data_IF_642694126427
#
_entry.id   IF_642694126427
#
_cell.length_a   1.000
_cell.length_b   1.000
_cell.length_c   1.000
_cell.angle_alpha   90.00
_cell.angle_beta   90.00
_cell.angle_gamma   90.00
#
_symmetry.space_group_name_H-M   'P 1'
#
loop_
_entity.id
_entity.type
_entity.pdbx_description
1 polymer ?
#
# COMPACT_ATOMS: atom_id res chain seq x y z
N UNK A 1 -14.71 1.18 -13.95
CA UNK A 1 -13.68 0.31 -12.95
C UNK A 1 -13.88 0.18 -11.19
N UNK A 2 -14.38 -0.21 -10.85
CA UNK A 2 -15.16 -0.18 -9.57
C UNK A 2 -13.92 0.41 -8.60
N UNK A 3 -12.32 0.12 -8.51
CA UNK A 3 -11.72 0.75 -7.58
C UNK A 3 -11.42 2.53 -8.07
N UNK A 4 -11.30 2.58 -9.58
CA UNK A 4 -11.02 3.65 -9.90
C UNK A 4 -12.16 4.76 -10.05
N UNK A 5 -13.71 4.36 -10.30
CA UNK A 5 -14.86 4.85 -10.02
C UNK A 5 -14.93 5.22 -9.07
N UNK A 6 -14.74 4.56 -8.19
CA UNK A 6 -14.79 4.92 -5.93
C UNK A 6 -14.10 6.31 -6.20
N UNK A 7 -12.29 5.98 -6.86
CA UNK A 7 -11.54 7.12 -6.41
C UNK A 7 -11.50 8.65 -6.93
N UNK A 8 -12.36 8.49 -7.96
CA UNK A 8 -12.64 9.78 -8.66
C UNK A 8 -13.56 10.19 -7.92
N UNK A 9 -14.55 9.67 -7.61
CA UNK A 9 -15.96 9.97 -6.65
C UNK A 9 -15.30 10.20 -5.38
N UNK A 10 -14.76 9.58 -4.86
CA UNK A 10 -13.88 10.10 -3.55
C UNK A 10 -13.83 11.41 -3.72
N UNK A 11 -12.20 11.89 -4.89
CA UNK A 11 -11.59 12.89 -4.73
C UNK A 11 -12.28 14.17 -5.17
N UNK A 12 -13.49 14.04 -6.05
CA UNK A 12 -14.57 14.68 -6.63
C UNK A 12 -15.56 15.32 -4.94
N UNK A 13 -15.75 14.71 -4.28
CA UNK A 13 -16.57 14.51 -3.30
C UNK A 13 -16.00 15.26 -1.96
N UNK A 14 -14.74 15.22 -1.97
CA UNK A 14 -13.51 15.97 -0.78
C UNK A 14 -13.46 17.16 -1.51
N UNK A 15 -13.27 17.35 -3.18
CA UNK A 15 -12.90 19.14 -3.50
C UNK A 15 -14.16 19.42 -2.80
N UNK A 16 -15.31 19.29 -3.59
CA UNK A 16 -16.44 19.47 -3.29
C UNK A 16 -17.18 19.88 -1.69
N UNK A 17 -16.18 19.62 -0.69
CA UNK A 17 -16.49 19.88 0.29
C UNK A 17 -18.10 18.80 0.99
N UNK A 18 -18.08 17.65 0.13
CA UNK A 18 -18.89 16.42 0.80
C UNK A 18 -18.55 15.53 1.63
N UNK A 19 -17.20 15.24 1.33
CA UNK A 19 -16.41 14.38 2.25
C UNK A 19 -15.63 15.41 3.02
N UNK A 20 -15.34 15.36 4.20
CA UNK A 20 -14.64 16.40 5.36
C UNK A 20 -13.43 15.58 5.55
N UNK A 21 -12.50 15.87 4.92
CA UNK A 21 -10.95 15.43 5.39
C UNK A 21 -9.75 16.49 5.79
N UNK A 22 -8.71 16.46 6.08
CA UNK A 22 -7.56 17.50 5.84
C UNK A 22 -7.35 18.00 5.06
N UNK A 23 -6.60 19.25 4.92
CA UNK A 23 -6.81 20.47 4.10
C UNK A 23 -5.19 19.43 2.60
N UNK A 24 -4.17 18.05 3.49
CA UNK A 24 -3.26 18.10 2.60
C UNK A 24 -4.22 17.11 1.86
N UNK A 25 -5.09 16.02 2.28
CA UNK A 25 -5.62 14.95 1.52
C UNK A 25 -6.69 15.81 0.39
N UNK A 26 -7.66 17.03 0.91
CA UNK A 26 -8.02 17.96 -0.21
C UNK A 26 -7.01 18.47 -1.07
N UNK A 27 -5.83 18.67 -1.21
CA UNK A 27 -4.75 19.24 -2.03
C UNK A 27 -4.75 18.13 -2.70
N UNK A 28 -4.42 16.59 -2.06
CA UNK A 28 -4.17 15.04 -3.13
C UNK A 28 -5.42 15.02 -4.41
N UNK A 29 -6.26 15.46 -3.66
CA UNK A 29 -7.83 15.29 -4.51
C UNK A 29 -7.59 16.15 -5.20
N UNK A 30 -7.35 17.32 -5.59
CA UNK A 30 -7.47 18.14 -6.73
C UNK A 30 -6.00 18.54 -6.85
N UNK A 31 -4.97 17.52 -6.96
CA UNK A 31 -3.66 17.28 -7.87
C UNK A 31 -4.19 15.92 -8.84
N UNK A 32 -5.05 15.06 -7.91
CA UNK A 32 -5.22 13.93 -8.60
C UNK A 32 -5.87 13.88 -10.10
N UNK A 33 -7.33 14.77 -9.68
CA UNK A 33 -8.51 15.26 -10.73
C UNK A 33 -7.79 16.17 -11.56
N UNK A 34 -6.68 17.22 -11.54
CA UNK A 34 -6.14 17.44 -12.59
C UNK A 34 -5.19 17.06 -13.33
N UNK A 35 -4.23 15.70 -12.88
CA UNK A 35 -3.13 15.33 -13.56
C UNK A 35 -4.14 14.40 -14.49
N UNK A 36 -5.15 13.07 -13.59
CA UNK A 36 -6.09 12.30 -14.23
C UNK A 36 -7.10 13.07 -15.55
N UNK A 37 -7.58 14.20 -15.41
CA UNK A 37 -8.39 14.67 -16.39
C UNK A 37 -7.73 16.24 -17.51
N UNK A 38 -6.31 16.21 -16.92
CA UNK A 38 -5.96 17.23 -18.19
C UNK A 38 -4.40 16.88 -17.97
N UNK A 39 -3.53 16.72 -16.81
CA UNK A 39 -1.85 17.14 -17.16
C UNK A 39 -1.12 15.56 -17.98
N UNK A 40 -2.01 14.99 -17.72
CA UNK A 40 -1.20 13.61 -18.10
C UNK A 40 -1.44 13.52 -20.21
N UNK A 41 -1.67 14.35 -20.50
CA UNK A 41 -2.06 14.94 -21.85
C UNK A 41 -1.09 15.53 -22.92
N UNK A 42 -0.60 16.49 -21.77
CA UNK A 42 0.69 17.08 -22.04
C UNK A 42 1.90 16.75 -21.99
N UNK A 43 2.70 17.40 -23.56
CA UNK A 43 4.21 16.77 -23.53
C UNK A 43 4.94 16.99 -22.59
N UNK A 44 5.27 17.98 -21.30
CA UNK A 44 6.40 18.06 -20.35
C UNK A 44 5.80 17.98 -18.91
N UNK A 45 4.53 16.73 -19.23
CA UNK A 45 4.70 16.03 -17.65
C UNK A 45 4.55 14.70 -17.83
N UNK A 46 5.67 14.16 -17.10
CA UNK A 46 6.67 12.96 -16.77
C UNK A 46 5.50 11.28 -16.65
N UNK A 47 4.60 11.90 -16.16
CA UNK A 47 3.25 10.82 -15.49
C UNK A 47 2.03 10.71 -16.40
N UNK A 48 1.51 9.34 -16.43
CA UNK A 48 0.68 9.04 -17.08
C UNK A 48 -0.14 7.92 -15.71
N UNK A 49 -1.09 8.35 -16.49
CA UNK A 49 -2.23 7.34 -15.46
C UNK A 49 -2.89 5.72 -16.27
N UNK A 50 -2.25 4.52 -15.92
CA UNK A 50 -2.40 3.59 -16.36
C UNK A 50 -3.13 2.25 -16.09
N UNK A 51 -4.64 2.22 -16.84
CA UNK A 51 -5.62 1.60 -16.42
C UNK A 51 -5.33 0.41 -16.71
N UNK A 52 -4.45 0.03 -17.46
CA UNK A 52 -4.50 -1.80 -17.39
C UNK A 52 -3.73 -2.51 -16.43
N UNK A 53 -2.64 -1.55 -16.04
CA UNK A 53 -2.05 -1.90 -15.13
C UNK A 53 -2.92 -1.86 -13.36
N UNK A 54 -3.83 -0.73 -13.22
CA UNK A 54 -4.98 -0.75 -11.95
C UNK A 54 -6.22 -1.39 -12.66
N UNK A 55 -6.19 -2.19 -13.28
CA UNK A 55 -7.52 -3.28 -13.86
C UNK A 55 -6.61 -4.86 -12.98
N UNK A 56 -5.46 -4.70 -13.01
CA UNK A 56 -4.57 -6.31 -12.27
C UNK A 56 -5.72 -5.68 -10.95
N UNK A 57 -4.81 -5.07 -10.52
CA UNK A 57 -5.18 -4.14 -8.86
C UNK A 57 -6.83 -4.54 -8.62
N UNK A 58 -7.42 -4.01 -8.99
CA UNK A 58 -8.91 -4.45 -9.50
C UNK A 58 -9.65 -5.77 -8.97
N UNK A 59 -9.05 -6.54 -10.49
CA UNK A 59 -9.25 -7.56 -10.46
C UNK A 59 -8.74 -8.76 -9.27
N UNK A 60 -7.71 -8.49 -8.67
CA UNK A 60 -6.94 -9.05 -7.36
C UNK A 60 -7.48 -8.89 -6.37
N UNK A 61 -8.46 -7.20 -5.88
CA UNK A 61 -9.21 -7.39 -4.55
C UNK A 61 -10.33 -8.25 -4.85
N UNK A 62 -10.85 -8.41 -5.99
CA UNK A 62 -12.06 -9.27 -5.88
C UNK A 62 -11.51 -10.76 -5.66
N UNK A 63 -10.76 -11.36 -5.38
CA UNK A 63 -9.92 -12.08 -5.02
C UNK A 63 -9.68 -12.79 -4.07
N UNK A 64 -9.66 -11.41 -3.11
CA UNK A 64 -9.74 -11.20 -1.57
C UNK A 64 -10.72 -10.83 -0.99
N UNK A 65 -10.86 -11.54 0.48
CA UNK A 65 -11.85 -11.21 1.18
C UNK A 65 -11.57 -10.99 2.66
N UNK A 66 -12.05 -9.88 3.34
CA UNK A 66 -12.11 -9.67 4.37
C UNK A 66 -11.99 -10.79 5.61
N UNK A 67 -11.31 -10.72 6.60
CA UNK A 67 -11.33 -11.48 7.48
C UNK A 67 -12.14 -11.92 9.16
N UNK A 68 -12.63 -10.16 8.83
CA UNK A 68 -13.05 -9.66 10.41
C UNK A 68 -13.67 -8.20 10.23
N UNK A 69 -14.42 -8.05 11.30
CA UNK A 69 -15.68 -6.68 11.27
C UNK A 69 -16.95 -7.22 10.80
N UNK A 70 -17.39 -6.23 10.39
CA UNK A 70 -18.94 -6.39 10.07
C UNK A 70 -19.00 -6.77 8.48
N UNK A 71 -17.59 -6.75 7.69
CA UNK A 71 -17.56 -7.48 6.24
C UNK A 71 -16.66 -8.35 6.22
N UNK A 72 -16.71 -9.13 7.47
CA UNK A 72 -16.39 -10.37 7.27
C UNK A 72 -16.79 -11.53 6.57
N UNK A 73 -16.01 -12.54 5.73
CA UNK A 73 -15.89 -13.55 4.93
C UNK A 73 -16.25 -12.27 3.60
N UNK A 74 -16.80 -11.40 3.03
CA UNK A 74 -17.46 -10.80 2.17
C UNK A 74 -15.90 -10.12 1.24
N UNK A 75 -16.41 -9.78 0.02
CA UNK A 75 -15.09 -9.70 -1.15
C UNK A 75 -14.83 -8.00 -0.68
N UNK A 76 -13.61 -8.32 -0.97
CA UNK A 76 -12.71 -6.55 0.03
C UNK A 76 -12.92 -5.26 -0.99
N UNK A 77 -12.63 -5.87 -2.49
CA UNK A 77 -13.17 -4.69 -3.53
C UNK A 77 -14.51 -4.18 -3.53
N UNK A 78 -15.84 -4.75 -2.87
CA UNK A 78 -16.71 -4.02 -3.02
C UNK A 78 -16.96 -3.18 -1.35
N UNK A 79 -16.25 -3.56 -0.58
CA UNK A 79 -16.22 -3.26 0.90
C UNK A 79 -15.18 -2.43 1.26
N UNK A 80 -14.86 -1.84 0.46
CA UNK A 80 -13.28 -1.06 0.35
C UNK A 80 -14.10 0.46 0.18
N UNK A 81 -13.68 1.15 1.54
CA UNK A 81 -13.80 2.28 1.43
C UNK A 81 -13.44 3.48 0.64
N UNK A 82 -14.07 4.45 0.57
CA UNK A 82 -13.85 5.43 -0.68
C UNK A 82 -12.56 5.88 -0.94
N UNK A 83 -12.09 6.43 0.64
CA UNK A 83 -10.14 6.72 0.67
C UNK A 83 -9.14 5.75 0.50
N UNK A 84 -9.89 4.80 0.82
CA UNK A 84 -8.83 3.17 0.67
C UNK A 84 -8.49 3.23 -1.22
N UNK A 85 -10.00 3.33 -1.46
CA UNK A 85 -9.67 2.93 -3.18
C UNK A 85 -8.89 4.16 -3.80
N UNK A 86 -9.05 5.55 -2.92
CA UNK A 86 -8.13 6.36 -3.80
C UNK A 86 -6.67 6.46 -3.29
N UNK A 87 -6.67 5.88 -2.16
CA UNK A 87 -4.88 5.26 -2.32
C UNK A 87 -4.61 4.39 -2.58
N UNK A 88 -4.89 2.92 -2.96
CA UNK A 88 -4.37 1.55 -3.72
C UNK A 88 -4.38 2.59 -5.04
N UNK A 89 -5.84 3.27 -5.72
CA UNK A 89 -5.35 4.07 -6.85
C UNK A 89 -4.14 5.00 -7.36
N UNK A 90 -3.62 5.57 -6.26
CA UNK A 90 -2.59 6.42 -6.50
C UNK A 90 -1.47 5.52 -6.51
N UNK A 91 -1.16 4.69 -5.66
CA UNK A 91 0.00 4.03 -5.50
C UNK A 91 0.12 2.87 -6.99
N UNK A 92 -0.99 2.41 -7.36
CA UNK A 92 -0.45 1.84 -8.35
C UNK A 92 -0.94 2.02 -10.32
N UNK A 93 -1.64 3.11 -9.70
CA UNK A 93 -2.72 3.60 -11.07
C UNK A 93 -1.67 4.74 -12.31
N UNK A 94 -0.89 5.10 -11.33
CA UNK A 94 0.06 6.03 -11.66
C UNK A 94 1.92 5.93 -12.09
N UNK A 95 1.73 5.91 -13.56
CA UNK A 95 3.34 5.44 -13.95
C UNK A 95 4.48 6.66 -14.51
N UNK A 96 5.46 6.56 -14.76
CA UNK A 96 6.18 7.02 -15.49
C UNK A 96 5.89 7.21 -16.97
N UNK A 97 6.30 8.12 -17.79
CA UNK A 97 5.87 7.88 -19.32
C UNK A 97 6.80 7.26 -20.14
N UNK A 98 8.15 7.43 -19.46
CA UNK A 98 9.19 6.91 -19.84
C UNK A 98 9.88 5.78 -19.33
N UNK A 99 9.38 5.39 -18.28
CA UNK A 99 9.47 4.24 -17.78
C UNK A 99 8.18 3.37 -17.34
N UNK A 100 7.08 2.71 -17.98
CA UNK A 100 5.87 2.12 -17.56
C UNK A 100 6.26 1.14 -15.84
N UNK A 101 7.16 0.28 -15.68
CA UNK A 101 7.12 -0.31 -14.63
C UNK A 101 7.40 0.71 -13.32
N UNK A 102 7.98 1.84 -13.47
CA UNK A 102 8.22 2.29 -11.98
C UNK A 102 7.03 3.33 -11.84
N UNK A 103 6.55 3.12 -10.61
CA UNK A 103 5.73 3.83 -9.79
C UNK A 103 5.80 5.35 -9.84
N UNK A 104 4.89 6.64 -9.60
CA UNK A 104 5.10 7.78 -9.24
C UNK A 104 4.77 7.92 -7.81
N UNK A 105 4.19 7.40 -7.16
CA UNK A 105 3.99 7.89 -5.78
C UNK A 105 4.77 6.69 -4.59
N UNK A 106 5.98 6.79 -4.48
CA UNK A 106 6.54 5.97 -3.63
C UNK A 106 7.04 6.37 -2.44
N UNK A 107 6.43 7.38 -2.09
CA UNK A 107 6.46 8.59 -0.78
C UNK A 107 4.93 8.90 -0.34
N UNK A 108 4.40 7.80 0.64
CA UNK A 108 3.12 7.93 0.83
C UNK A 108 2.62 8.24 2.11
N UNK A 109 2.90 9.51 2.44
CA UNK A 109 1.97 9.81 4.08
C UNK A 109 0.39 9.85 4.03
N UNK A 110 -0.29 8.87 5.04
CA UNK A 110 -1.58 8.77 4.96
C UNK A 110 -1.68 9.51 6.81
N UNK A 111 -2.14 10.84 6.42
CA UNK A 111 -3.14 11.73 7.43
C UNK A 111 -4.87 11.23 7.76
N UNK A 112 -4.61 10.41 8.39
CA UNK A 112 -6.22 9.52 9.09
C UNK A 112 -6.22 9.53 10.29
N UNK A 113 -7.44 9.85 10.80
CA UNK A 113 -8.20 9.93 11.99
C UNK A 113 -8.14 8.13 12.83
N UNK A 114 -8.28 8.04 13.97
CA UNK A 114 -8.55 6.79 14.47
C UNK A 114 -9.44 6.37 14.59
N UNK A 115 -9.01 4.66 14.09
CA UNK A 115 -10.37 3.74 13.59
C UNK A 115 -10.73 3.55 12.44
N UNK A 116 -10.09 3.93 11.98
CA UNK A 116 -10.21 3.95 10.29
C UNK A 116 -10.14 3.43 9.23
N UNK A 117 -9.81 1.88 10.11
CA UNK A 117 -9.10 0.81 9.36
C UNK A 117 -7.37 0.73 8.75
N UNK A 118 -6.92 1.55 8.75
CA UNK A 118 -5.15 2.05 8.39
C UNK A 118 -4.79 0.60 8.31
N UNK A 119 -4.19 0.25 8.97
CA UNK A 119 -3.79 -1.04 9.09
C UNK A 119 -4.15 -1.88 7.81
N UNK A 120 -5.45 -2.66 8.18
CA UNK A 120 -6.32 -3.28 7.06
C UNK A 120 -6.06 -2.69 5.30
N UNK A 121 -5.72 -1.68 5.25
CA UNK A 121 -5.60 -1.28 4.12
C UNK A 121 -4.53 -1.32 3.61
N UNK A 122 -3.12 -1.13 4.79
CA UNK A 122 -1.96 -1.29 4.44
C UNK A 122 -1.62 -2.91 3.89
N UNK A 123 -2.05 -3.72 4.84
CA UNK A 123 -2.24 -4.97 4.85
C UNK A 123 -2.39 -5.46 3.49
N UNK A 124 -3.11 -5.01 2.43
CA UNK A 124 -3.92 -5.36 1.82
C UNK A 124 -2.87 -4.60 0.31
N UNK A 125 -2.30 -3.33 0.67
CA UNK A 125 -1.43 -2.99 0.01
C UNK A 125 0.49 -3.73 -0.21
N UNK A 126 0.55 -4.71 0.89
CA UNK A 126 1.92 -5.48 1.16
C UNK A 126 1.66 -6.64 0.24
N UNK A 127 0.17 -7.20 0.79
CA UNK A 127 -0.46 -8.06 -0.32
C UNK A 127 -0.43 -7.93 -1.83
N UNK A 128 -1.36 -7.22 -2.00
CA UNK A 128 -0.51 -6.41 -3.66
C UNK A 128 0.44 -6.60 -3.99
N UNK A 129 1.72 -5.75 -3.35
CA UNK A 129 2.60 -5.61 -3.92
C UNK A 129 3.59 -6.99 -3.82
N UNK A 130 3.59 -8.03 -3.03
CA UNK A 130 4.06 -9.58 -3.24
C UNK A 130 3.11 -10.16 -4.18
N UNK A 131 2.32 -9.48 -4.72
CA UNK A 131 1.88 -10.72 -6.07
C UNK A 131 2.43 -9.71 -7.38
N UNK A 132 2.87 -8.81 -7.27
CA UNK A 132 2.80 -7.71 -8.16
C UNK A 132 4.44 -7.47 -8.71
N UNK A 133 4.60 -7.13 -7.42
CA UNK A 133 6.41 -6.54 -7.67
C UNK A 133 7.42 -7.65 -8.22
N UNK A 134 8.46 -7.54 -8.34
CA UNK A 134 9.70 -8.18 -9.05
C UNK A 134 9.87 -9.28 -7.70
N UNK A 135 10.52 -10.49 -8.68
CA UNK A 135 10.81 -11.57 -7.47
C UNK A 135 12.08 -11.13 -6.68
N UNK A 136 11.76 -11.86 -5.61
CA UNK A 136 12.77 -11.58 -5.08
C UNK A 136 12.50 -10.27 -4.11
N UNK A 137 11.11 -9.86 -3.65
CA UNK A 137 11.46 -8.33 -3.18
C UNK A 137 11.27 -8.02 -1.71
N UNK A 138 11.38 -7.30 -1.16
CA UNK A 138 11.35 -7.62 0.63
C UNK A 138 10.16 -6.40 0.98
N UNK A 139 9.45 -6.94 1.54
CA UNK A 139 8.44 -5.91 2.44
C UNK A 139 8.67 -5.97 4.00
N UNK A 140 8.12 -4.86 5.01
CA UNK A 140 8.57 -4.33 6.38
C UNK A 140 7.45 -3.49 6.39
N UNK A 141 7.34 -3.82 8.05
CA UNK A 141 6.88 -2.86 8.78
C UNK A 141 7.80 -2.64 9.78
N UNK A 142 7.96 -1.68 10.30
CA UNK A 142 8.84 -0.89 11.43
C UNK A 142 7.90 -0.23 12.03
N UNK A 143 8.45 -0.86 13.72
CA UNK A 143 7.44 -0.11 14.62
C UNK A 143 8.22 -0.11 16.20
N UNK A 144 8.05 0.80 16.93
CA UNK A 144 8.72 0.68 18.46
C UNK A 144 9.16 -0.33 19.23
N UNK A 145 7.81 -1.26 19.15
CA UNK A 145 7.66 -2.84 19.45
C UNK A 145 7.29 -3.43 18.69
N UNK A 146 7.30 -4.97 18.74
CA UNK A 146 7.35 -5.92 18.08
C UNK A 146 5.53 -6.41 17.86
N UNK A 147 4.65 -6.30 19.18
CA UNK A 147 3.75 -6.17 19.12
C UNK A 147 3.14 -5.57 18.00
N UNK A 148 3.42 -4.36 17.69
CA UNK A 148 2.92 -3.20 16.53
C UNK A 148 3.45 -3.56 15.37
N UNK A 149 4.57 -3.88 15.26
CA UNK A 149 5.74 -4.26 14.07
C UNK A 149 4.45 -5.66 13.31
N UNK A 150 4.08 -6.44 14.59
CA UNK A 150 3.74 -7.57 14.20
C UNK A 150 2.05 -7.65 13.36
N UNK A 151 1.47 -6.41 14.17
CA UNK A 151 -0.18 -6.74 13.91
C UNK A 151 -0.34 -6.56 12.08
N UNK A 152 0.40 -5.79 11.43
CA UNK A 152 0.05 -5.81 10.08
C UNK A 152 0.65 -6.85 8.98
N UNK A 153 1.21 -7.75 9.59
CA UNK A 153 1.45 -9.45 9.67
C UNK A 153 -0.06 -10.30 10.49
N UNK A 154 0.29 -10.36 11.16
CA UNK A 154 -1.49 -10.28 11.37
C UNK A 154 -2.55 -10.17 11.13
N UNK A 155 -3.25 -9.25 10.07
CA UNK A 155 -4.27 -9.17 9.54
C UNK A 155 -3.43 -9.27 8.06
N UNK A 156 -2.62 -9.38 7.20
CA UNK A 156 -1.79 -9.56 6.19
C UNK A 156 -2.31 -11.30 6.58
N UNK A 157 -1.80 -11.72 7.08
CA UNK A 157 -2.37 -13.30 7.42
C UNK A 157 -4.15 -13.99 7.25
N UNK A 158 -4.95 -12.92 8.14
CA UNK A 158 -6.00 -13.59 8.36
C UNK A 158 -6.62 -12.73 6.93
N UNK A 159 -6.15 -12.17 6.29
CA UNK A 159 -6.95 -11.81 4.75
C UNK A 159 -6.57 -13.18 4.21
N UNK A 160 -5.33 -13.42 4.02
CA UNK A 160 -4.81 -14.38 3.11
C UNK A 160 -5.68 -15.41 2.98
N UNK A 161 -5.86 -16.08 4.94
CA UNK A 161 -6.54 -17.20 5.53
C UNK A 161 -7.71 -17.15 5.01
N UNK A 162 -8.54 -16.15 5.04
CA UNK A 162 -9.90 -15.98 4.48
C UNK A 162 -10.04 -15.86 3.14
N UNK A 163 -9.33 -15.65 2.24
CA UNK A 163 -9.04 -15.55 1.01
C UNK A 163 -8.96 -17.19 -0.10
N UNK A 164 -9.91 -17.96 -0.28
CA UNK A 164 -9.28 -19.21 -0.56
C UNK A 164 -8.52 -18.95 -2.37
N UNK A 165 -8.79 -18.55 -3.05
CA UNK A 165 -8.41 -18.06 -4.32
C UNK A 165 -6.74 -17.40 -3.97
N UNK A 166 -6.46 -17.10 -3.06
CA UNK A 166 -5.30 -16.70 -3.30
C UNK A 166 -4.30 -17.29 -2.28
N UNK A 167 -4.71 -17.76 -1.27
CA UNK A 167 -4.36 -18.22 -0.15
C UNK A 167 -2.80 -19.49 -0.40
N UNK A 168 -3.25 -20.41 -1.71
CA UNK A 168 -2.32 -21.32 -2.00
C UNK A 168 -0.68 -20.68 -2.65
N UNK A 169 -0.67 -19.39 -2.74
CA UNK A 169 -0.01 -18.49 -2.78
C UNK A 169 0.99 -18.27 -2.09
N UNK A 170 0.69 -18.42 -1.09
CA UNK A 170 0.99 -17.80 0.59
C UNK A 170 1.62 -18.74 1.22
N UNK A 171 2.65 -18.76 2.33
CA UNK A 171 3.32 -19.54 3.01
C UNK A 171 2.97 -18.61 4.32
N UNK A 172 2.77 -18.84 5.35
CA UNK A 172 2.80 -17.84 6.00
C UNK A 172 3.41 -18.78 7.70
N UNK A 173 4.70 -18.22 8.21
CA UNK A 173 5.14 -18.24 9.42
C UNK A 173 4.36 -17.98 10.43
N UNK A 174 4.50 -19.47 11.11
CA UNK A 174 3.39 -19.74 12.38
C UNK A 174 4.03 -18.54 13.77
N UNK A 175 5.20 -18.38 13.99
CA UNK A 175 5.55 -17.01 14.76
C UNK A 175 5.27 -15.92 14.59
N UNK A 176 4.78 -14.55 15.40
CA UNK A 176 4.20 -13.39 15.25
C UNK A 176 5.19 -12.48 14.63
N UNK A 177 6.72 -12.96 14.83
CA UNK A 177 7.46 -12.05 14.04
C UNK A 177 8.34 -13.03 12.92
N UNK A 178 7.53 -13.83 12.23
CA UNK A 178 8.64 -14.51 11.25
C UNK A 178 7.64 -14.13 9.96
N UNK A 179 8.16 -14.86 8.92
CA UNK A 179 7.88 -14.17 7.70
C UNK A 179 6.43 -14.39 6.97
N UNK A 180 5.83 -14.16 5.91
CA UNK A 180 5.01 -14.21 5.01
C UNK A 180 5.86 -14.20 3.98
N UNK A 181 5.47 -15.84 3.09
CA UNK A 181 6.12 -15.71 1.64
C UNK A 181 5.24 -15.51 0.52
N UNK A 182 5.26 -15.04 -0.30
CA UNK A 182 4.87 -14.91 -1.79
C UNK A 182 5.32 -16.09 -2.68
N UNK A 183 4.91 -17.38 -2.68
CA UNK A 183 5.34 -18.23 -3.64
C UNK A 183 5.41 -18.63 -5.11
N UNK A 184 4.55 -17.28 -5.57
CA UNK A 184 4.77 -16.62 -7.15
C UNK A 184 5.45 -15.70 -7.36
N UNK A 185 6.23 -15.21 -6.56
CA UNK A 185 7.50 -13.95 -6.81
C UNK A 185 9.14 -14.57 -5.76
N UNK A 186 8.54 -15.28 -4.88
CA UNK A 186 9.41 -15.26 -3.95
C UNK A 186 10.11 -14.25 -3.22
N UNK A 187 8.89 -13.38 -3.34
CA UNK A 187 8.87 -11.62 -1.88
C UNK A 187 8.39 -12.45 -0.97
N UNK A 188 9.10 -11.42 0.35
CA UNK A 188 8.44 -11.71 1.63
C UNK A 188 8.33 -10.76 2.37
N UNK A 189 7.22 -10.75 3.11
CA UNK A 189 7.18 -9.02 4.10
C UNK A 189 7.50 -10.18 5.66
N UNK A 190 7.96 -9.16 6.24
CA UNK A 190 8.44 -9.47 7.50
C UNK A 190 8.33 -8.22 8.90
N UNK A 191 8.00 -8.52 9.87
CA UNK A 191 7.71 -7.25 10.61
C UNK A 191 9.12 -7.30 11.46
N UNK A 192 9.67 -5.96 11.98
CA UNK A 192 10.60 -5.39 12.28
C UNK A 192 10.63 -4.26 13.37
N UNK A 193 11.42 -4.85 14.19
CA UNK A 193 11.39 -3.62 15.60
C UNK A 193 12.65 -2.44 14.71
N UNK A 194 11.85 -1.46 15.45
CA UNK A 194 13.24 -0.21 14.91
C UNK A 194 14.50 0.27 16.04
N UNK A 195 15.50 -1.06 15.78
CA UNK A 195 16.89 -1.08 16.68
C UNK A 195 17.58 -0.36 15.46
N UNK A 196 18.61 0.89 16.10
CA UNK A 196 19.92 1.00 15.10
C UNK A 196 20.41 -0.37 14.67
N UNK A 197 21.35 -0.10 13.66
CA UNK A 197 22.28 -1.12 12.97
C UNK A 197 21.55 -1.77 12.21
N UNK A 198 20.11 -2.72 13.11
CA UNK A 198 19.85 -3.78 12.52
C UNK A 198 19.28 -3.78 11.36
N UNK A 199 19.05 -2.48 10.39
CA UNK A 199 18.45 -2.70 9.43
C UNK A 199 19.37 -1.55 8.75
N UNK A 200 20.39 -1.50 8.60
CA UNK A 200 21.48 -1.03 6.95
C UNK A 200 21.58 -1.88 6.13
N UNK A 201 21.73 -3.32 6.35
CA UNK A 201 21.83 -4.52 5.34
C UNK A 201 20.67 -4.89 4.01
N UNK A 202 19.37 -4.04 4.49
CA UNK A 202 18.01 -4.64 4.18
C UNK A 202 17.68 -3.74 2.85
N UNK A 203 17.34 -4.29 1.91
CA UNK A 203 16.82 -4.00 0.44
C UNK A 203 15.22 -3.79 0.49
N UNK A 204 14.56 -2.68 1.16
CA UNK A 204 13.06 -2.74 1.11
C UNK A 204 12.96 -2.21 -0.33
N UNK A 205 11.70 -3.29 -0.46
CA UNK A 205 11.15 -2.79 -1.93
C UNK A 205 9.74 -1.81 -1.30
N UNK A 206 9.62 -2.49 0.07
CA UNK A 206 8.42 -1.25 0.58
C UNK A 206 8.63 -1.46 2.19
N UNK A 207 8.19 -0.33 2.58
CA UNK A 207 8.04 -0.29 4.33
C UNK A 207 7.30 0.33 4.14
N UNK A 208 6.65 0.49 5.87
CA UNK A 208 5.63 1.38 6.75
C UNK A 208 6.32 1.54 7.69
N UNK A 209 6.50 2.87 8.18
CA UNK A 209 6.53 2.99 9.75
C UNK A 209 5.37 3.56 10.35
N UNK A 210 4.85 2.96 10.46
CA UNK A 210 3.77 2.45 11.40
C UNK A 210 3.76 3.68 12.91
N UNK A 211 2.48 4.31 12.80
CA UNK A 211 2.73 5.20 13.91
C UNK A 211 3.53 6.38 14.16
N UNK A 212 4.80 6.70 13.01
CA UNK A 212 5.75 7.55 12.64
C UNK A 212 6.01 9.01 13.82
N UNK A 213 4.89 9.36 14.02
CA UNK A 213 4.85 10.58 14.84
C UNK A 213 5.63 10.34 16.74
N UNK A 214 5.85 8.82 16.99
CA UNK A 214 5.71 8.02 18.22
C UNK A 214 7.23 7.85 18.19
N UNK A 215 8.23 8.33 17.37
CA UNK A 215 9.50 7.71 17.32
C UNK A 215 10.07 9.04 17.66
N UNK A 216 10.98 8.54 18.71
CA UNK A 216 12.01 10.05 18.88
C UNK A 216 13.50 10.36 17.97
N UNK A 217 13.04 9.10 17.20
CA UNK A 217 14.61 9.30 16.33
C UNK A 217 14.28 8.73 14.82
N UNK A 218 14.39 9.38 13.89
CA UNK A 218 14.29 9.25 12.16
C UNK A 218 15.57 8.09 11.90
N UNK A 219 16.10 8.22 12.66
CA UNK A 219 17.63 7.05 11.75
C UNK A 219 17.20 5.45 11.44
N UNK A 220 16.23 4.76 11.95
CA UNK A 220 15.68 3.98 11.18
C UNK A 220 15.19 4.34 10.25
N UNK A 221 14.27 4.76 10.00
CA UNK A 221 13.25 5.40 8.79
C UNK A 221 13.87 5.68 8.13
N UNK A 222 15.10 6.62 7.84
CA UNK A 222 16.32 6.91 7.06
C UNK A 222 17.17 6.02 6.25
N UNK A 223 17.44 4.68 7.51
CA UNK A 223 18.62 3.68 7.49
C UNK A 223 17.36 3.08 5.97
N UNK A 224 16.07 2.40 6.53
CA UNK A 224 14.86 2.01 5.17
C UNK A 224 15.02 2.44 4.14
N UNK A 225 14.79 4.25 3.88
CA UNK A 225 15.15 4.82 2.96
C UNK A 225 16.06 4.79 1.62
N UNK A 226 17.40 4.36 2.51
CA UNK A 226 19.19 4.19 1.96
C UNK A 226 18.90 3.24 1.29
N UNK A 227 18.07 2.19 1.84
CA UNK A 227 18.29 0.74 1.40
C UNK A 227 17.32 0.25 0.08
N UNK A 228 16.95 1.72 -0.26
CA UNK A 228 15.79 1.28 -1.48
C UNK A 228 16.60 1.72 -2.87
N UNK A 229 17.72 2.37 -2.58
CA UNK A 229 18.37 2.86 -3.73
C UNK A 229 18.37 1.88 -5.09
N UNK A 230 18.27 0.71 -5.15
CA UNK A 230 18.75 -0.04 -6.00
C UNK A 230 17.24 -0.61 -6.46
N UNK A 231 16.11 -0.59 -6.02
CA UNK A 231 14.58 -1.21 -6.02
C UNK A 231 13.78 0.45 -7.18
N UNK A 232 13.69 -0.48 -7.96
CA UNK A 232 12.68 0.36 -9.13
C UNK A 232 11.66 1.14 -8.61
N UNK A 233 10.82 0.55 -7.55
CA UNK A 233 9.35 1.03 -6.83
C UNK A 233 9.53 0.89 -5.39
N UNK A 234 10.82 2.54 -5.02
CA UNK A 234 10.79 1.82 -3.10
C UNK A 234 9.59 2.87 -3.01
N UNK A 235 8.77 1.95 -2.50
CA UNK A 235 7.87 2.25 -1.66
C UNK A 235 8.02 2.44 -0.26
N UNK A 236 7.38 3.70 0.22
CA UNK A 236 7.40 4.11 1.50
C UNK A 236 5.86 5.11 2.41
#
# INVERSE_FOLDING_TARGET
MILLDRAIKYAEDVVNGKEITTWEVKKQCEIFLNDYNNKQYQDGFKFYFDKDKLKIINDLLKLMNFATGFVADEQVLENLAPFQCFFITNIFGWRFKDNKNKFRYNDNTLFIARKNSKTATIALVFILLMLTEQNYSEFYSICLTKELASEIKKIMAQIINASPLIKKYFTISLPKTGQITCKLTHSYFEPRVSEAGKNNSIRPSAFVSDEHANFTENSNFTAMQSGQRNVINPLV
#
